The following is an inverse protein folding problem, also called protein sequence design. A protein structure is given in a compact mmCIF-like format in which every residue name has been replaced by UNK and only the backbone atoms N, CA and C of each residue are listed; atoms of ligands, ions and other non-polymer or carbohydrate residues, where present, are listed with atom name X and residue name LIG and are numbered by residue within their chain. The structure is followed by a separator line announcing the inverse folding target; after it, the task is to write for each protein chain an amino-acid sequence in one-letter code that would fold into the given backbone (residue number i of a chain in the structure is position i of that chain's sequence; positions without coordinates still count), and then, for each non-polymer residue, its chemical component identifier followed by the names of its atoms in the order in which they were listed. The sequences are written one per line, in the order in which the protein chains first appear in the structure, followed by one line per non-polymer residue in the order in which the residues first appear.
data_IF_413582514679
#
_entry.id   IF_413582514679
#
_cell.length_a   1.000
_cell.length_b   1.000
_cell.length_c   1.000
_cell.angle_alpha   90.00
_cell.angle_beta   90.00
_cell.angle_gamma   90.00
#
_symmetry.space_group_name_H-M   'P 1'
#
loop_
_entity.id
_entity.type
_entity.pdbx_description
1 polymer ?
#
# COMPACT_ATOMS: atom_id res chain seq x y z
N UNK A 1 4.84 -6.29 -18.18
CA UNK A 1 3.06 -6.87 -17.52
C UNK A 1 2.45 -6.18 -16.02
N UNK A 2 1.53 -5.39 -16.29
CA UNK A 2 1.06 -4.92 -15.08
C UNK A 2 0.24 -5.84 -13.94
N UNK A 3 0.26 -5.37 -12.84
CA UNK A 3 -0.22 -6.00 -11.96
C UNK A 3 -1.18 -5.45 -11.16
N UNK A 4 -1.76 -6.16 -9.99
CA UNK A 4 -2.22 -5.45 -8.69
C UNK A 4 -1.72 -5.37 -7.71
N UNK A 5 -1.63 -4.83 -6.73
CA UNK A 5 -1.44 -5.20 -5.46
C UNK A 5 -2.28 -4.86 -4.18
N UNK A 6 -2.41 -4.92 -3.26
CA UNK A 6 -3.62 -4.91 -2.21
C UNK A 6 -3.21 -4.75 -0.93
N UNK A 7 -2.76 -3.70 -0.26
CA UNK A 7 -2.44 -3.81 1.28
C UNK A 7 -3.68 -3.23 2.27
N UNK A 8 -3.89 -3.93 2.66
CA UNK A 8 -4.98 -3.58 4.12
C UNK A 8 -4.55 -3.27 5.33
N UNK A 9 -4.41 -2.41 6.11
CA UNK A 9 -4.33 -1.60 7.27
C UNK A 9 -5.36 -1.86 8.25
N UNK A 10 -4.89 -2.09 9.70
CA UNK A 10 -6.11 -2.22 10.21
C UNK A 10 -6.33 -0.74 11.53
N UNK A 11 -5.38 0.31 10.62
CA UNK A 11 -5.47 1.87 11.14
C UNK A 11 -5.68 2.84 10.33
N UNK A 12 -6.05 3.90 10.04
CA UNK A 12 -6.15 4.67 9.01
C UNK A 12 -4.96 5.66 9.65
N UNK A 13 -4.46 5.76 9.99
CA UNK A 13 -3.16 6.53 10.31
C UNK A 13 -2.00 5.60 9.32
N UNK A 14 -2.19 4.57 9.84
CA UNK A 14 -0.95 3.59 9.33
C UNK A 14 -1.56 2.96 7.77
N UNK A 15 -2.40 3.36 7.46
CA UNK A 15 -2.87 3.30 6.02
C UNK A 15 -2.08 3.99 4.95
N UNK A 16 -2.42 5.49 5.57
CA UNK A 16 -1.84 6.56 4.88
C UNK A 16 -0.34 6.64 5.51
N UNK A 17 0.54 6.31 6.08
CA UNK A 17 1.64 6.26 6.28
C UNK A 17 2.27 5.00 5.06
N UNK A 18 1.67 3.73 5.06
CA UNK A 18 1.90 2.98 4.00
C UNK A 18 1.66 3.46 2.48
N UNK A 19 0.65 3.77 2.62
CA UNK A 19 0.87 4.36 1.39
C UNK A 19 1.93 5.28 0.42
N UNK A 20 2.38 6.35 1.47
CA UNK A 20 2.89 7.12 1.22
C UNK A 20 4.74 6.41 1.30
N UNK A 21 4.72 5.68 2.04
CA UNK A 21 6.08 4.40 1.97
C UNK A 21 5.81 3.85 0.41
N UNK A 22 4.99 3.39 0.39
CA UNK A 22 4.71 2.86 -1.25
C UNK A 22 4.93 3.75 -2.21
N UNK A 23 4.43 4.59 -2.30
CA UNK A 23 5.00 5.35 -3.30
C UNK A 23 5.95 5.88 -3.83
N UNK A 24 6.97 6.20 -2.51
CA UNK A 24 8.02 6.61 -2.78
C UNK A 24 8.90 5.62 -2.72
N UNK A 25 8.62 4.37 -2.35
CA UNK A 25 9.70 3.00 -2.46
C UNK A 25 9.96 2.33 -3.98
N UNK A 26 8.51 2.62 -4.87
CA UNK A 26 8.47 1.71 -6.33
C UNK A 26 8.09 2.75 -7.06
N UNK A 27 7.61 2.72 -8.29
CA UNK A 27 7.40 3.38 -9.34
C UNK A 27 5.87 2.21 -9.68
N UNK A 28 4.67 2.54 -9.13
CA UNK A 28 3.96 2.33 -9.06
C UNK A 28 2.40 3.58 -9.22
N UNK A 29 1.64 2.72 -9.58
CA UNK A 29 0.18 4.18 -9.66
C UNK A 29 -0.82 3.56 -8.88
N UNK A 30 -0.85 4.58 -7.58
CA UNK A 30 -1.61 4.99 -7.02
C UNK A 30 -3.54 4.67 -6.99
N UNK A 31 -4.13 3.14 -7.05
CA UNK A 31 -5.82 3.56 -7.77
C UNK A 31 -6.23 3.92 -6.77
N UNK A 32 -6.14 3.41 -5.29
CA UNK A 32 -6.94 4.48 -4.26
C UNK A 32 -6.38 3.71 -3.13
N UNK A 33 -6.59 4.84 -2.16
CA UNK A 33 -6.15 4.81 -0.77
C UNK A 33 -7.40 4.90 -0.09
N UNK A 34 -8.11 4.34 0.61
CA UNK A 34 -9.26 4.86 1.42
C UNK A 34 -9.61 3.88 2.63
N UNK A 35 -10.46 4.36 3.80
CA UNK A 35 -11.14 3.36 4.38
C UNK A 35 -12.28 3.22 4.06
N UNK A 36 -12.24 1.48 4.02
CA UNK A 36 -13.22 -0.01 4.02
C UNK A 36 -14.22 -0.44 4.91
N UNK A 37 -13.38 0.26 5.94
CA UNK A 37 -14.64 -0.62 7.43
C UNK A 37 -14.04 0.23 8.66
N UNK A 38 -14.78 0.36 9.64
CA UNK A 38 -14.26 1.16 10.89
C UNK A 38 -13.07 0.72 11.21
N UNK A 39 -11.73 1.22 11.09
CA UNK A 39 -10.95 1.28 11.44
C UNK A 39 -9.74 0.40 10.86
N UNK A 40 -10.24 -0.06 9.19
CA UNK A 40 -9.51 -0.64 8.36
C UNK A 40 -9.23 0.54 7.13
N UNK A 41 -8.05 0.24 6.47
CA UNK A 41 -7.28 1.43 5.57
C UNK A 41 -7.03 0.31 4.61
N UNK A 42 -7.59 0.48 3.01
CA UNK A 42 -7.56 -0.27 1.66
C UNK A 42 -6.04 0.55 1.00
N UNK A 43 -5.14 0.10 0.47
CA UNK A 43 -4.24 0.78 -0.55
C UNK A 43 -4.24 -0.02 -1.83
N UNK A 44 -4.98 0.38 -2.95
CA UNK A 44 -4.59 -0.72 -4.28
C UNK A 44 -3.79 0.40 -5.33
N UNK A 45 -2.72 -0.78 -5.57
CA UNK A 45 -1.83 -0.11 -6.50
C UNK A 45 -1.87 -0.78 -7.49
N UNK A 46 -1.24 -0.38 -8.71
CA UNK A 46 -0.52 -1.35 -9.99
C UNK A 46 0.55 -0.49 -10.68
N UNK A 47 1.30 -1.76 -11.32
CA UNK A 47 2.35 -1.57 -11.79
C UNK A 47 2.71 -3.04 -12.57
N UNK A 48 4.46 -2.74 -12.55
CA UNK A 48 5.24 -3.97 -12.84
C UNK A 48 5.01 -5.23 -11.74
N UNK A 49 5.33 -6.45 -11.66
CA UNK A 49 5.26 -7.07 -11.15
C UNK A 49 6.64 -7.03 -10.05
N UNK A 50 7.48 -6.49 -10.25
CA UNK A 50 8.73 -6.09 -9.43
C UNK A 50 8.39 -5.01 -8.44
N UNK A 51 8.04 -3.84 -9.00
CA UNK A 51 7.68 -2.78 -8.72
C UNK A 51 6.27 -3.12 -7.75
N UNK A 52 5.50 -3.79 -8.12
CA UNK A 52 4.54 -3.69 -7.38
C UNK A 52 4.84 -4.70 -5.97
N UNK A 53 5.62 -5.45 -6.04
CA UNK A 53 6.05 -6.05 -4.91
C UNK A 53 6.69 -5.44 -3.75
N UNK A 54 7.93 -4.64 -4.50
CA UNK A 54 8.44 -3.63 -3.88
C UNK A 54 7.74 -2.84 -2.91
N UNK A 55 6.61 -2.17 -3.75
CA UNK A 55 5.74 -1.61 -3.01
C UNK A 55 5.28 -1.65 -1.73
N UNK A 56 5.09 -3.36 -1.99
CA UNK A 56 4.04 -4.10 -0.73
C UNK A 56 4.89 -4.33 0.30
N UNK A 57 6.09 -4.32 0.03
CA UNK A 57 6.90 -4.73 1.17
C UNK A 57 7.55 -3.88 1.72
N UNK A 58 7.47 -2.18 1.56
CA UNK A 58 7.66 -1.48 1.83
C UNK A 58 6.33 -0.87 2.85
N UNK A 59 5.13 -0.90 2.34
CA UNK A 59 4.04 -0.71 3.02
C UNK A 59 3.90 -1.77 4.32
N UNK A 60 3.86 -3.06 3.98
CA UNK A 60 4.05 -3.99 4.94
C UNK A 60 5.25 -3.47 6.35
N UNK A 61 6.23 -3.08 5.68
CA UNK A 61 7.50 -2.63 7.21
C UNK A 61 6.41 -1.73 7.76
N UNK A 62 5.90 -1.03 7.15
CA UNK A 62 5.85 0.37 8.29
C UNK A 62 4.59 0.20 8.54
N UNK A 63 3.34 -0.53 7.82
CA UNK A 63 2.04 -0.79 8.94
C UNK A 63 2.84 -1.94 10.27
N UNK A 64 3.30 -3.14 9.74
CA UNK A 64 3.91 -3.70 10.90
C UNK A 64 4.88 -3.31 11.68
N UNK A 65 5.27 -2.49 11.82
CA UNK A 65 6.29 -1.39 12.54
C UNK A 65 5.89 -1.60 14.43
N UNK A 66 4.20 -2.16 14.34
CA UNK A 66 4.16 -2.16 15.57
C UNK A 66 3.57 -3.45 15.98
#
# INVERSE_FOLDING_TARGET
METIGILECSSIAKGVEAADAILKAAEVSLLYAKPVCPGKYTVLVCGDVAAVQAALEAGERTADGY
#
